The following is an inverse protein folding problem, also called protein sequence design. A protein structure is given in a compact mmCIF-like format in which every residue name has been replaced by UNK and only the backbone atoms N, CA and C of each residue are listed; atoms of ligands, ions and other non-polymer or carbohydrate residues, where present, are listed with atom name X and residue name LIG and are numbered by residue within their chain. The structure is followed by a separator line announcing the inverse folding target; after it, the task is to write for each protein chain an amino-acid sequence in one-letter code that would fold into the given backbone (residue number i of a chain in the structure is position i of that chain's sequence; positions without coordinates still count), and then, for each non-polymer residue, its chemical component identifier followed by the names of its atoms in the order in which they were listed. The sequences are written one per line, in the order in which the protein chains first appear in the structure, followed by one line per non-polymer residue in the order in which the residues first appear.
data_IF_163340755965
#
_entry.id   IF_163340755965
#
_cell.length_a   1.000
_cell.length_b   1.000
_cell.length_c   1.000
_cell.angle_alpha   90.00
_cell.angle_beta   90.00
_cell.angle_gamma   90.00
#
_symmetry.space_group_name_H-M   'P 1'
#
loop_
_entity.id
_entity.type
_entity.pdbx_description
1 polymer ?
#
# COMPACT_ATOMS: atom_id res chain seq x y z
N UNK A 1 16.43 0.63 -88.90
CA UNK A 1 15.65 -0.37 -87.51
C UNK A 1 14.98 0.29 -86.62
N UNK A 2 13.70 0.22 -86.51
CA UNK A 2 12.51 0.39 -85.78
C UNK A 2 12.85 2.02 -85.11
N UNK A 3 11.85 2.92 -85.52
CA UNK A 3 10.62 3.49 -84.81
C UNK A 3 11.07 4.73 -82.95
N UNK A 4 10.60 5.58 -83.28
CA UNK A 4 9.84 6.93 -82.33
C UNK A 4 9.73 6.38 -81.26
N UNK A 5 9.58 7.02 -79.82
CA UNK A 5 8.97 7.66 -78.99
C UNK A 5 9.34 8.78 -78.15
N UNK A 6 8.51 9.66 -78.11
CA UNK A 6 9.00 10.96 -77.59
C UNK A 6 8.46 10.88 -76.01
N UNK A 7 9.10 11.41 -74.68
CA UNK A 7 7.87 11.69 -73.77
C UNK A 7 8.30 12.70 -72.56
N UNK A 8 8.18 14.02 -72.29
CA UNK A 8 7.61 14.55 -71.62
C UNK A 8 8.91 15.00 -70.45
N UNK A 9 9.18 16.02 -70.27
CA UNK A 9 10.36 16.97 -68.87
C UNK A 9 9.91 16.97 -67.52
N UNK A 10 10.52 16.35 -66.71
CA UNK A 10 10.23 16.62 -65.34
C UNK A 10 11.11 17.68 -64.75
N UNK A 11 11.13 18.78 -64.07
CA UNK A 11 12.37 19.21 -63.49
C UNK A 11 13.05 18.97 -62.32
N UNK A 12 13.94 18.56 -62.27
CA UNK A 12 14.57 17.78 -60.60
C UNK A 12 14.15 18.93 -59.33
N UNK A 13 13.54 18.93 -58.38
CA UNK A 13 13.50 18.63 -57.51
C UNK A 13 14.34 18.84 -56.38
N UNK A 14 15.32 19.39 -56.21
CA UNK A 14 16.62 19.09 -55.45
C UNK A 14 15.70 19.29 -53.72
N UNK A 15 15.48 18.14 -53.28
CA UNK A 15 15.15 18.12 -51.70
C UNK A 15 16.20 18.56 -50.94
N UNK A 16 16.56 19.62 -50.26
CA UNK A 16 17.37 20.12 -49.33
C UNK A 16 16.99 18.94 -48.43
N UNK A 17 17.69 18.49 -47.75
CA UNK A 17 18.12 17.66 -46.66
C UNK A 17 17.65 18.46 -45.39
N UNK A 18 16.91 18.55 -44.80
CA UNK A 18 16.37 19.48 -43.08
C UNK A 18 17.20 18.28 -42.53
N UNK A 19 17.83 18.88 -41.91
CA UNK A 19 18.82 18.30 -41.22
C UNK A 19 17.96 18.42 -39.78
N UNK A 20 16.99 17.55 -39.90
CA UNK A 20 16.50 16.94 -38.36
C UNK A 20 17.35 16.79 -37.45
N UNK A 21 16.98 17.94 -36.35
CA UNK A 21 17.76 17.72 -34.76
C UNK A 21 16.96 16.90 -34.69
N UNK A 22 17.49 15.40 -34.60
CA UNK A 22 16.76 14.58 -33.15
C UNK A 22 18.17 15.37 -31.90
N UNK A 23 17.27 16.04 -31.39
CA UNK A 23 17.59 15.77 -29.78
C UNK A 23 17.24 14.71 -29.66
N UNK A 24 18.67 14.22 -29.39
CA UNK A 24 19.27 12.85 -28.01
C UNK A 24 18.92 13.65 -27.13
N UNK A 25 17.51 13.07 -26.42
CA UNK A 25 17.14 13.66 -24.99
C UNK A 25 17.99 12.63 -24.09
N UNK A 26 19.43 12.93 -23.80
CA UNK A 26 19.87 12.19 -22.63
C UNK A 26 19.01 12.77 -21.85
N UNK A 27 18.00 11.89 -21.44
CA UNK A 27 17.48 11.69 -20.08
C UNK A 27 18.33 11.76 -19.17
N UNK A 28 18.97 12.97 -18.75
CA UNK A 28 19.15 13.41 -16.90
C UNK A 28 19.02 12.91 -16.11
N UNK A 29 19.11 12.36 -15.04
CA UNK A 29 18.51 11.98 -14.08
C UNK A 29 17.82 13.25 -13.69
N UNK A 30 16.36 13.35 -13.41
CA UNK A 30 15.36 13.84 -12.88
C UNK A 30 15.74 14.52 -11.65
N UNK A 31 16.04 15.68 -11.39
CA UNK A 31 16.15 16.35 -9.85
C UNK A 31 15.09 15.83 -9.06
N UNK A 32 15.15 15.30 -7.68
CA UNK A 32 14.00 15.24 -6.61
C UNK A 32 13.50 15.98 -6.26
N UNK A 33 12.29 15.94 -6.79
CA UNK A 33 10.92 16.91 -5.98
C UNK A 33 11.26 17.95 -4.49
N UNK A 34 11.24 16.60 -3.61
CA UNK A 34 11.95 17.11 -2.51
C UNK A 34 12.95 15.99 -1.66
N UNK A 35 13.80 16.46 -1.29
CA UNK A 35 14.84 15.72 -0.61
C UNK A 35 14.39 14.36 0.32
N UNK A 36 15.50 13.15 -0.51
CA UNK A 36 14.84 12.17 -0.18
C UNK A 36 15.94 11.16 0.52
N UNK A 37 16.11 10.36 1.66
CA UNK A 37 16.85 9.77 1.78
C UNK A 37 16.46 8.37 2.34
N UNK A 38 17.41 7.21 2.42
CA UNK A 38 17.00 6.16 2.95
C UNK A 38 17.02 6.44 4.56
N UNK A 39 15.80 5.93 5.39
CA UNK A 39 15.94 5.83 7.28
C UNK A 39 16.68 4.43 7.87
N UNK A 40 15.41 3.55 7.37
CA UNK A 40 15.71 2.00 7.61
C UNK A 40 16.34 1.25 6.39
N UNK A 41 17.26 0.38 6.32
CA UNK A 41 17.78 -0.47 5.41
C UNK A 41 18.22 -1.93 6.03
N UNK A 42 17.51 -2.74 5.52
CA UNK A 42 18.01 -4.12 6.65
C UNK A 42 18.38 -5.23 4.80
N UNK A 43 19.58 -5.96 5.58
CA UNK A 43 20.33 -6.71 4.38
C UNK A 43 19.18 -7.63 4.51
N UNK A 44 18.97 -8.35 2.93
CA UNK A 44 18.45 -9.51 2.93
C UNK A 44 16.94 -9.59 3.20
N UNK A 45 16.43 -8.57 3.70
CA UNK A 45 14.71 -8.39 4.49
C UNK A 45 14.23 -7.29 3.75
N UNK A 46 12.77 -7.19 3.37
CA UNK A 46 12.05 -6.25 2.62
C UNK A 46 11.01 -5.01 4.27
N UNK A 47 11.74 -4.25 4.05
CA UNK A 47 10.74 -2.81 5.03
C UNK A 47 10.02 -2.70 4.51
N UNK A 48 8.34 -2.51 5.27
CA UNK A 48 7.31 -2.15 4.21
C UNK A 48 6.76 -1.54 5.20
N UNK A 49 5.82 -1.00 4.65
CA UNK A 49 4.43 -0.04 5.51
C UNK A 49 4.57 0.52 7.16
N UNK A 50 5.50 1.49 6.98
CA UNK A 50 5.86 2.00 8.12
C UNK A 50 4.27 2.92 8.37
N UNK A 51 4.50 2.44 10.23
CA UNK A 51 3.16 3.49 10.68
C UNK A 51 4.36 4.35 11.59
N UNK A 52 3.11 5.86 12.24
CA UNK A 52 3.98 6.45 13.21
C UNK A 52 2.67 6.75 14.21
N UNK A 53 3.00 6.86 15.41
CA UNK A 53 2.14 7.18 16.48
C UNK A 53 3.04 7.31 17.53
N UNK A 54 2.39 8.63 18.61
CA UNK A 54 3.52 8.99 19.84
C UNK A 54 4.81 9.16 19.64
N UNK A 55 5.84 8.35 19.83
CA UNK A 55 7.42 8.40 19.84
C UNK A 55 7.94 7.05 18.65
N UNK A 56 6.62 6.72 18.41
CA UNK A 56 7.44 5.07 17.68
C UNK A 56 6.88 5.19 16.17
N UNK A 57 7.99 4.29 15.96
CA UNK A 57 7.49 3.96 14.02
C UNK A 57 7.67 2.25 14.13
N UNK A 58 6.48 1.71 13.51
CA UNK A 58 6.03 0.36 13.68
C UNK A 58 6.29 0.79 12.03
N UNK A 59 6.69 -1.04 11.65
CA UNK A 59 7.05 -1.56 10.35
C UNK A 59 7.05 -3.06 10.03
N UNK A 60 6.23 -3.69 8.95
CA UNK A 60 6.55 -4.65 8.35
C UNK A 60 7.84 -5.49 7.77
N UNK A 61 7.98 -6.71 8.34
CA UNK A 61 9.26 -6.96 7.51
C UNK A 61 9.24 -8.49 6.98
N UNK A 62 9.70 -8.95 5.81
CA UNK A 62 9.80 -10.32 5.90
C UNK A 62 10.72 -10.28 4.60
N UNK A 63 11.37 -12.10 4.16
CA UNK A 63 12.44 -12.30 3.70
C UNK A 63 12.29 -13.44 2.61
N UNK A 64 10.63 -13.21 2.82
CA UNK A 64 9.94 -14.46 2.01
C UNK A 64 9.58 -15.69 2.58
N UNK A 65 10.02 -15.81 3.51
CA UNK A 65 10.02 -17.07 4.42
C UNK A 65 9.19 -16.84 5.85
N UNK A 66 9.78 -15.63 6.47
CA UNK A 66 8.87 -14.77 7.52
C UNK A 66 8.17 -13.49 7.56
N UNK A 67 7.81 -13.34 8.22
CA UNK A 67 7.22 -11.87 8.20
C UNK A 67 6.95 -11.76 9.66
N UNK A 68 7.55 -10.39 9.98
CA UNK A 68 7.52 -9.83 11.40
C UNK A 68 7.30 -8.21 11.09
N UNK A 69 6.37 -7.95 12.26
CA UNK A 69 6.23 -6.46 12.89
C UNK A 69 7.79 -5.62 13.81
N UNK A 70 7.98 -5.40 13.51
CA UNK A 70 8.92 -4.02 14.32
C UNK A 70 8.61 -2.92 14.81
N UNK A 71 8.97 -2.67 15.82
CA UNK A 71 8.97 -1.20 16.18
C UNK A 71 10.21 -0.38 16.78
N UNK A 72 10.83 0.81 16.04
CA UNK A 72 11.87 1.37 16.37
C UNK A 72 11.28 2.85 16.96
N UNK A 73 12.38 3.57 17.62
CA UNK A 73 11.87 5.09 18.11
C UNK A 73 11.74 5.86 16.98
N UNK A 74 10.91 6.87 16.78
CA UNK A 74 10.68 7.56 15.66
C UNK A 74 12.07 8.61 15.39
N UNK A 75 12.55 9.05 17.11
CA UNK A 75 13.63 10.16 16.91
C UNK A 75 14.91 8.97 16.71
N UNK A 76 14.83 7.58 16.56
CA UNK A 76 16.13 7.07 16.11
C UNK A 76 16.04 5.75 15.48
N UNK A 77 15.13 6.44 14.28
CA UNK A 77 14.81 4.83 13.33
C UNK A 77 16.02 4.22 13.15
N UNK A 78 16.96 4.23 13.10
CA UNK A 78 18.08 3.27 12.71
C UNK A 78 19.01 2.81 13.62
N UNK A 79 18.57 3.06 14.56
CA UNK A 79 18.43 2.05 16.38
C UNK A 79 18.15 0.17 16.33
N UNK A 80 18.38 -0.28 17.09
CA UNK A 80 17.99 -1.20 17.29
C UNK A 80 16.77 -1.04 17.27
N UNK A 81 15.83 -2.22 16.21
CA UNK A 81 14.55 -2.58 16.17
C UNK A 81 13.93 -3.39 17.55
N UNK A 82 13.01 -3.72 18.11
CA UNK A 82 12.24 -4.49 18.66
C UNK A 82 11.21 -5.07 17.82
N UNK A 83 11.80 -6.60 17.79
CA UNK A 83 10.51 -7.62 16.88
C UNK A 83 9.15 -8.00 18.24
N UNK A 84 8.28 -8.01 17.19
CA UNK A 84 7.35 -8.36 17.73
C UNK A 84 6.87 -9.67 18.22
N UNK A 85 6.38 -10.28 19.61
CA UNK A 85 6.81 -11.61 19.79
C UNK A 85 5.53 -12.72 19.15
N UNK A 86 5.79 -13.57 18.82
CA UNK A 86 4.67 -14.16 18.46
C UNK A 86 4.07 -15.07 19.35
N UNK A 87 3.27 -15.87 19.69
CA UNK A 87 2.26 -16.16 20.57
C UNK A 87 2.11 -17.72 20.52
N UNK A 88 2.17 -18.03 18.96
CA UNK A 88 2.28 -19.83 18.64
C UNK A 88 3.35 -19.92 17.41
N UNK A 89 3.42 -20.98 17.43
CA UNK A 89 4.42 -21.67 16.89
C UNK A 89 3.72 -21.37 15.18
N UNK A 90 4.71 -20.96 14.23
CA UNK A 90 4.24 -20.72 13.40
C UNK A 90 3.62 -19.29 13.26
N UNK A 91 3.35 -18.18 13.80
CA UNK A 91 2.74 -17.63 13.42
C UNK A 91 3.47 -16.49 12.72
N UNK A 92 3.00 -15.86 11.95
CA UNK A 92 2.93 -14.67 11.06
C UNK A 92 2.33 -13.90 11.32
N UNK A 93 3.28 -13.08 11.15
CA UNK A 93 3.15 -11.16 11.92
C UNK A 93 3.06 -10.17 10.57
N UNK A 94 1.94 -9.42 10.43
CA UNK A 94 2.02 -8.67 9.55
C UNK A 94 1.19 -7.21 9.60
N UNK A 95 1.31 -5.94 8.92
CA UNK A 95 0.84 -4.68 8.68
C UNK A 95 0.34 -4.57 10.73
N UNK A 96 1.91 -4.10 11.13
CA UNK A 96 1.79 -3.52 12.38
C UNK A 96 1.29 -2.01 12.38
N UNK A 97 0.78 -1.57 12.86
CA UNK A 97 -0.02 0.08 13.43
C UNK A 97 0.49 0.25 14.84
N UNK A 98 1.23 1.84 14.79
CA UNK A 98 1.73 2.27 16.36
C UNK A 98 0.37 2.79 16.69
N UNK A 99 0.37 3.25 17.89
CA UNK A 99 -0.49 3.87 18.82
C UNK A 99 0.36 4.86 20.13
N UNK A 100 -0.40 5.89 19.97
CA UNK A 100 0.46 7.09 20.85
C UNK A 100 1.21 6.50 22.16
N UNK A 101 0.19 5.76 23.37
CA UNK A 101 1.03 4.52 24.20
C UNK A 101 1.91 3.72 24.32
N UNK A 102 2.64 3.55 22.64
CA UNK A 102 3.97 2.26 22.48
C UNK A 102 3.25 1.19 22.19
N UNK A 103 1.48 0.80 22.47
CA UNK A 103 1.37 -0.16 21.37
C UNK A 103 1.46 -0.46 20.14
N UNK A 104 1.59 -1.70 20.05
CA UNK A 104 1.52 -2.28 18.50
C UNK A 104 0.14 -3.07 17.91
N UNK A 105 -0.28 -2.38 17.17
CA UNK A 105 -0.99 -3.25 16.65
C UNK A 105 -0.94 -4.08 15.33
N UNK A 106 -1.29 -5.32 15.10
CA UNK A 106 -0.96 -6.52 14.06
C UNK A 106 -1.70 -7.13 13.74
N UNK A 107 -1.67 -7.74 12.60
CA UNK A 107 -2.60 -8.86 11.80
C UNK A 107 -1.77 -10.13 11.78
N UNK A 108 -2.26 -11.08 12.15
CA UNK A 108 -1.49 -12.58 12.34
C UNK A 108 -2.57 -12.92 11.49
N UNK A 109 -2.00 -14.71 11.50
CA UNK A 109 -2.41 -15.86 10.78
C UNK A 109 -2.85 -16.69 11.68
N UNK A 110 -3.28 -16.30 12.90
CA UNK A 110 -4.00 -17.28 13.73
C UNK A 110 -5.13 -17.62 13.63
N UNK A 111 -6.45 -18.19 14.03
CA UNK A 111 -8.12 -18.11 13.68
C UNK A 111 -8.44 -18.35 15.23
N UNK A 112 -9.57 -17.62 15.53
CA UNK A 112 -10.44 -17.74 16.80
C UNK A 112 -10.80 -15.91 16.76
N UNK A 113 -11.81 -16.29 18.14
CA UNK A 113 -12.90 -14.93 18.28
C UNK A 113 -12.18 -13.18 18.53
N UNK A 114 -12.41 -12.33 17.80
CA UNK A 114 -12.04 -10.82 17.45
C UNK A 114 -11.81 -10.70 19.34
N UNK A 115 -12.78 -10.82 20.50
CA UNK A 115 -12.64 -10.70 22.19
C UNK A 115 -10.95 -11.42 22.06
N UNK A 116 -10.94 -12.63 22.02
CA UNK A 116 -9.66 -13.52 22.62
C UNK A 116 -8.52 -12.60 21.79
N UNK A 117 -8.84 -11.72 20.86
CA UNK A 117 -7.39 -11.59 19.87
C UNK A 117 -6.93 -9.75 19.99
N UNK A 118 -8.29 -9.08 20.93
CA UNK A 118 -7.99 -7.16 21.20
C UNK A 118 -7.40 -7.52 22.49
N UNK A 119 -6.41 -8.16 22.96
CA UNK A 119 -5.94 -8.58 24.64
C UNK A 119 -5.62 -7.20 25.08
N UNK A 120 -6.30 -6.51 26.07
CA UNK A 120 -5.67 -5.45 26.89
C UNK A 120 -5.07 -5.51 27.70
N UNK A 121 -3.78 -5.92 27.63
CA UNK A 121 -2.87 -5.44 28.09
C UNK A 121 -2.16 -4.25 28.67
N UNK A 122 -1.45 -3.72 29.49
CA UNK A 122 -0.72 -2.50 29.66
C UNK A 122 0.47 -2.67 29.38
N UNK A 123 1.45 -2.13 28.31
CA UNK A 123 2.37 -2.46 27.72
C UNK A 123 2.75 -3.84 26.55
N UNK A 124 3.35 -3.92 25.58
CA UNK A 124 3.32 -4.97 24.74
C UNK A 124 2.02 -5.19 24.33
N UNK A 125 1.19 -4.03 24.27
CA UNK A 125 -0.26 -4.81 24.24
C UNK A 125 -0.60 -4.82 22.17
N UNK A 126 -1.06 -6.44 22.48
CA UNK A 126 -1.27 -7.40 21.26
C UNK A 126 -2.84 -7.40 20.88
N UNK A 127 -2.72 -6.04 19.98
CA UNK A 127 -4.13 -6.40 19.46
C UNK A 127 -4.01 -7.21 18.13
N UNK A 128 -4.64 -8.40 18.10
CA UNK A 128 -4.40 -8.93 16.91
C UNK A 128 -6.26 -8.99 16.56
N UNK A 129 -5.93 -9.06 15.14
CA UNK A 129 -7.21 -8.83 14.30
C UNK A 129 -7.44 -10.09 13.73
N UNK A 130 -8.62 -11.10 14.16
CA UNK A 130 -9.28 -11.97 13.37
C UNK A 130 -10.16 -13.40 14.14
N UNK A 131 -11.12 -13.10 14.07
CA UNK A 131 -12.50 -13.74 13.84
C UNK A 131 -13.69 -12.85 14.09
N UNK A 132 -14.48 -12.85 13.12
CA UNK A 132 -15.84 -12.22 13.50
C UNK A 132 -16.70 -13.57 13.77
N UNK A 133 -16.96 -13.57 15.19
CA UNK A 133 -17.75 -15.37 15.63
C UNK A 133 -19.26 -14.95 14.98
N UNK A 134 -19.49 -14.26 13.57
CA UNK A 134 -20.60 -14.63 13.10
C UNK A 134 -20.81 -14.85 11.83
N UNK A 135 -19.68 -15.35 11.71
CA UNK A 135 -18.94 -15.44 10.09
C UNK A 135 -17.90 -16.58 9.65
N UNK A 136 -18.37 -17.34 9.57
CA UNK A 136 -17.70 -19.07 9.14
C UNK A 136 -16.78 -18.63 8.00
N UNK A 137 -15.47 -18.13 8.42
CA UNK A 137 -14.58 -17.62 7.10
C UNK A 137 -13.37 -17.33 8.00
N UNK A 138 -12.43 -17.65 7.29
CA UNK A 138 -11.13 -17.34 7.92
C UNK A 138 -10.46 -15.71 7.34
N UNK A 139 -10.92 -14.51 8.25
CA UNK A 139 -10.55 -13.30 7.50
C UNK A 139 -8.72 -13.00 7.62
N UNK A 140 -7.78 -12.78 6.60
CA UNK A 140 -6.60 -12.27 6.87
C UNK A 140 -6.73 -10.89 6.39
N UNK A 141 -6.40 -10.09 7.33
CA UNK A 141 -6.90 -8.50 6.90
C UNK A 141 -5.32 -8.51 5.86
N UNK A 142 -5.83 -7.19 4.67
CA UNK A 142 -4.40 -7.17 3.83
C UNK A 142 -4.25 -5.53 4.01
N UNK A 143 -4.44 -4.94 5.17
CA UNK A 143 -4.50 -3.62 5.48
C UNK A 143 -4.73 -3.26 7.43
N UNK A 144 -4.08 -2.68 8.03
CA UNK A 144 -4.24 -2.33 9.49
C UNK A 144 -4.10 -0.84 9.64
N UNK A 145 -4.67 -0.41 9.74
CA UNK A 145 -4.82 0.95 10.46
C UNK A 145 -5.59 1.38 12.10
N UNK A 146 -5.16 2.35 12.52
CA UNK A 146 -5.96 2.69 14.00
C UNK A 146 -5.35 4.23 14.27
N UNK A 147 -6.84 4.66 14.70
CA UNK A 147 -6.78 6.07 15.23
C UNK A 147 -5.45 6.47 16.73
N UNK A 148 -4.60 7.61 16.39
CA UNK A 148 -3.45 7.68 17.14
C UNK A 148 -3.85 7.63 18.74
N UNK A 149 -4.91 7.28 19.20
CA UNK A 149 -5.08 6.95 20.17
C UNK A 149 -5.45 5.54 20.51
N UNK A 150 -5.72 4.85 19.26
CA UNK A 150 -5.71 3.51 19.34
C UNK A 150 -7.37 2.93 19.92
N UNK A 151 -8.22 3.79 19.92
CA UNK A 151 -9.21 3.52 20.40
C UNK A 151 -10.45 3.03 18.82
N UNK A 152 -10.27 3.64 17.61
CA UNK A 152 -10.69 3.18 16.62
C UNK A 152 -9.67 2.54 15.60
N UNK A 153 -9.96 1.06 14.95
CA UNK A 153 -9.63 0.82 14.05
C UNK A 153 -9.84 0.29 12.77
N UNK A 154 -9.22 0.63 12.11
CA UNK A 154 -9.68 -0.50 10.70
C UNK A 154 -8.83 -1.50 9.80
N UNK A 155 -9.32 -1.92 9.03
CA UNK A 155 -8.73 -3.33 8.77
C UNK A 155 -9.60 -3.75 7.43
N UNK A 156 -9.28 -4.21 6.56
CA UNK A 156 -9.88 -4.92 4.96
C UNK A 156 -9.67 -5.82 4.46
N UNK A 157 -10.40 -7.30 4.58
CA UNK A 157 -10.19 -8.42 3.87
C UNK A 157 -11.03 -8.57 2.99
N UNK A 158 -10.80 -10.10 2.18
CA UNK A 158 -11.37 -10.34 1.31
C UNK A 158 -12.15 -11.42 1.85
N UNK A 159 -13.91 -11.52 2.10
CA UNK A 159 -14.18 -12.81 2.40
C UNK A 159 -14.37 -14.16 1.52
N UNK A 160 -13.60 -15.77 2.27
CA UNK A 160 -13.36 -16.42 1.64
C UNK A 160 -14.28 -18.05 2.08
N UNK A 161 -15.05 -17.99 2.21
CA UNK A 161 -15.42 -19.10 2.77
C UNK A 161 -15.54 -20.17 2.38
N UNK A 162 -15.75 -20.59 0.80
CA UNK A 162 -15.84 -21.63 0.11
C UNK A 162 -14.79 -21.77 -0.24
N UNK A 163 -13.71 -21.18 -0.51
CA UNK A 163 -12.10 -21.35 -1.16
C UNK A 163 -11.51 -21.34 0.09
N UNK A 164 -11.51 -21.00 1.17
CA UNK A 164 -10.89 -21.59 2.62
C UNK A 164 -11.14 -23.16 2.88
N UNK A 165 -12.77 -24.02 2.41
CA UNK A 165 -12.65 -24.77 2.54
C UNK A 165 -11.93 -25.84 1.88
N UNK A 166 -11.68 -25.60 0.53
CA UNK A 166 -10.85 -25.81 -0.69
C UNK A 166 -9.44 -25.87 -0.23
N UNK A 167 -9.22 -24.94 0.14
CA UNK A 167 -7.07 -24.81 0.48
C UNK A 167 -7.33 -25.54 1.81
N UNK A 168 -8.43 -25.70 2.96
CA UNK A 168 -7.51 -26.48 4.11
C UNK A 168 -8.04 -28.26 3.23
N UNK A 169 -9.11 -28.53 2.57
CA UNK A 169 -8.44 -29.99 2.36
C UNK A 169 -7.77 -29.84 0.85
N UNK A 170 -7.11 -29.35 0.41
CA UNK A 170 -6.53 -29.34 -0.46
C UNK A 170 -4.59 -29.54 -0.07
N UNK A 171 -4.55 -28.53 0.54
CA UNK A 171 -3.19 -28.22 1.32
C UNK A 171 -3.24 -28.93 2.74
N UNK A 172 -2.33 -30.24 3.12
CA UNK A 172 -2.89 -30.39 4.53
C UNK A 172 -1.06 -30.12 4.94
N UNK A 173 0.13 -29.56 3.89
CA UNK A 173 1.26 -29.43 4.56
C UNK A 173 1.67 -27.64 4.05
N UNK A 174 1.12 -27.19 5.14
CA UNK A 174 0.97 -25.34 4.30
C UNK A 174 2.23 -24.80 4.94
N UNK A 175 2.93 -23.91 4.53
CA UNK A 175 3.76 -23.07 4.47
C UNK A 175 3.53 -21.75 5.09
N UNK A 176 3.76 -20.92 5.65
CA UNK A 176 2.55 -19.76 6.19
C UNK A 176 2.57 -18.89 5.43
N UNK A 177 3.11 -18.64 4.24
CA UNK A 177 2.45 -18.24 2.86
C UNK A 177 0.92 -18.56 2.34
N UNK A 178 1.13 -20.10 2.16
CA UNK A 178 -0.12 -20.11 1.40
C UNK A 178 -1.29 -20.06 1.80
N UNK A 179 -1.34 -20.19 3.14
CA UNK A 179 -2.64 -20.01 3.89
C UNK A 179 -2.99 -18.66 4.06
N UNK A 180 -2.00 -17.58 3.85
CA UNK A 180 -2.07 -16.02 4.35
C UNK A 180 -1.98 -15.53 2.85
N UNK A 181 -3.13 -14.89 2.36
CA UNK A 181 -3.39 -14.50 0.96
C UNK A 181 -2.53 -13.38 0.62
N UNK A 182 -1.71 -12.68 1.55
CA UNK A 182 -1.55 -11.64 1.85
C UNK A 182 -0.32 -10.77 0.93
N UNK A 183 0.09 -11.45 0.08
CA UNK A 183 1.31 -11.55 -1.06
C UNK A 183 1.00 -10.33 -1.76
N UNK A 184 1.01 -8.96 -1.07
CA UNK A 184 1.16 -7.77 -2.03
C UNK A 184 0.44 -7.17 -3.67
N UNK A 185 -0.51 -6.49 -2.85
CA UNK A 185 -1.54 -5.06 -3.73
C UNK A 185 -1.08 -5.68 -5.15
N UNK A 186 -1.57 -6.14 -5.91
CA UNK A 186 -1.55 -6.53 -7.14
C UNK A 186 -2.56 -5.70 -8.35
N UNK A 187 -2.55 -4.32 -8.68
CA UNK A 187 -3.21 -3.57 -9.48
C UNK A 187 -3.45 -3.99 -10.73
N UNK A 188 -4.77 -4.20 -11.13
CA UNK A 188 -5.36 -3.55 -12.15
C UNK A 188 -7.29 -4.60 -12.50
N UNK A 189 -7.35 -3.58 -13.12
CA UNK A 189 -9.26 -3.86 -13.57
C UNK A 189 -9.52 -5.02 -13.62
N UNK A 190 -8.53 -5.95 -14.51
CA UNK A 190 -8.71 -7.39 -14.12
C UNK A 190 -7.89 -8.41 -13.72
N UNK A 191 -6.65 -7.58 -12.96
CA UNK A 191 -5.67 -8.58 -12.25
C UNK A 191 -5.89 -8.30 -10.47
N UNK A 192 -6.88 -8.02 -9.81
CA UNK A 192 -7.10 -8.01 -8.97
C UNK A 192 -7.07 -8.97 -8.05
N UNK A 193 -7.26 -10.36 -8.97
CA UNK A 193 -7.47 -11.39 -8.81
C UNK A 193 -6.38 -12.68 -8.90
N UNK A 194 -5.26 -12.38 -8.77
CA UNK A 194 -4.51 -13.39 -9.01
C UNK A 194 -3.08 -12.86 -8.13
N UNK A 195 -3.30 -13.46 -7.06
CA UNK A 195 -2.28 -13.87 -6.04
C UNK A 195 -1.14 -14.19 -6.39
N UNK A 196 -0.26 -13.84 -6.43
CA UNK A 196 0.87 -14.95 -6.55
C UNK A 196 1.57 -15.25 -5.05
N UNK A 197 2.33 -16.59 -4.92
CA UNK A 197 2.17 -16.96 -3.55
C UNK A 197 1.62 -17.86 -3.24
N UNK A 198 0.39 -18.19 -4.10
CA UNK A 198 -0.42 -19.91 -4.20
C UNK A 198 0.14 -20.92 -4.92
N UNK A 199 0.15 -21.85 -4.88
CA UNK A 199 0.39 -23.12 -5.66
C UNK A 199 -0.83 -23.37 -6.50
N UNK A 200 -0.68 -23.98 -7.48
CA UNK A 200 -1.79 -23.95 -8.28
C UNK A 200 -2.80 -25.12 -7.93
N UNK A 201 -3.89 -24.72 -7.32
CA UNK A 201 -4.68 -25.78 -6.97
C UNK A 201 -5.89 -26.21 -8.21
N UNK A 202 -6.54 -27.14 -7.83
CA UNK A 202 -7.50 -28.56 -9.20
C UNK A 202 -8.03 -27.31 -9.85
N UNK A 203 -8.65 -26.33 -9.25
CA UNK A 203 -9.63 -25.14 -9.95
C UNK A 203 -8.41 -23.74 -10.71
N UNK A 204 -7.15 -24.11 -10.84
CA UNK A 204 -6.56 -23.52 -11.50
C UNK A 204 -5.89 -22.18 -10.74
N UNK A 205 -4.76 -21.30 -11.70
CA UNK A 205 -3.78 -20.25 -11.49
C UNK A 205 -4.60 -19.35 -11.11
N UNK A 206 -6.35 -19.00 -12.01
CA UNK A 206 -7.10 -17.90 -11.64
C UNK A 206 -8.18 -17.65 -11.01
N UNK A 207 -7.74 -17.50 -9.66
CA UNK A 207 -8.76 -17.60 -8.67
C UNK A 207 -9.61 -15.85 -9.18
N UNK A 208 -11.05 -16.39 -9.00
CA UNK A 208 -11.85 -14.64 -8.76
C UNK A 208 -12.00 -14.77 -7.54
N UNK A 209 -11.33 -13.88 -6.57
CA UNK A 209 -11.83 -13.36 -5.57
C UNK A 209 -12.70 -11.99 -5.62
N UNK A 210 -13.86 -11.98 -4.18
CA UNK A 210 -15.00 -10.90 -3.84
C UNK A 210 -14.13 -9.81 -3.49
N UNK A 211 -14.96 -8.44 -3.71
CA UNK A 211 -14.38 -7.37 -3.51
C UNK A 211 -14.04 -7.16 -2.01
N UNK A 212 -12.88 -6.70 -1.74
CA UNK A 212 -12.62 -6.27 -0.56
C UNK A 212 -13.44 -5.27 0.72
N UNK A 213 -13.98 -5.70 1.62
CA UNK A 213 -14.91 -5.06 2.76
C UNK A 213 -13.65 -4.31 3.37
N UNK A 214 -14.24 -3.23 3.76
CA UNK A 214 -13.37 -2.64 5.01
C UNK A 214 -14.04 -2.83 6.26
N UNK A 215 -13.91 -2.77 7.50
CA UNK A 215 -14.27 -2.83 8.58
C UNK A 215 -13.47 -1.64 9.27
N UNK A 216 -14.39 -0.78 10.55
CA UNK A 216 -13.90 -0.01 10.95
C UNK A 216 -15.11 -0.61 12.30
N UNK A 217 -13.46 -1.20 13.40
CA UNK A 217 -13.93 -1.05 15.20
C UNK A 217 -13.75 -0.19 15.54
N UNK A 218 -15.42 0.27 16.41
CA UNK A 218 -14.46 1.14 17.55
C UNK A 218 -14.31 0.16 18.96
N UNK A 219 -13.25 0.21 19.79
CA UNK A 219 -12.76 -0.80 21.02
C UNK A 219 -13.75 -0.07 21.84
N UNK A 220 -14.02 1.28 22.02
CA UNK A 220 -14.68 1.55 23.64
C UNK A 220 -16.06 0.98 23.16
N UNK A 221 -16.94 0.80 22.17
CA UNK A 221 -18.18 0.34 22.13
C UNK A 221 -18.53 -0.97 21.24
N UNK A 222 -17.55 -1.29 21.03
CA UNK A 222 -17.33 -3.21 20.94
C UNK A 222 -18.29 -2.87 19.70
N UNK A 223 -18.32 -1.59 18.70
CA UNK A 223 -19.28 -1.60 17.29
C UNK A 223 -18.71 -1.96 16.44
N UNK A 224 -18.99 -2.23 15.17
CA UNK A 224 -18.18 -2.78 13.88
C UNK A 224 -19.12 -2.57 13.10
N UNK A 225 -18.66 -1.44 11.91
CA UNK A 225 -19.20 -0.87 10.82
C UNK A 225 -18.81 -1.87 9.50
N UNK A 226 -19.32 -1.84 8.74
CA UNK A 226 -18.80 -2.46 7.65
C UNK A 226 -19.21 -1.80 6.09
N UNK A 227 -17.70 -0.99 5.45
CA UNK A 227 -17.91 -0.73 4.60
C UNK A 227 -17.82 -1.32 3.15
N UNK A 228 -18.97 -1.88 2.28
CA UNK A 228 -18.43 -2.76 1.27
C UNK A 228 -17.41 -2.20 -0.05
N UNK A 229 -16.86 -3.01 -0.48
CA UNK A 229 -16.02 -2.54 -2.07
C UNK A 229 -15.23 -1.18 -1.26
N UNK A 230 -14.57 -1.79 -0.33
CA UNK A 230 -13.74 -1.19 -0.17
C UNK A 230 -12.34 -1.68 1.01
N UNK A 231 -11.33 -0.63 0.83
CA UNK A 231 -9.21 -1.10 1.05
C UNK A 231 -8.55 -0.29 1.75
N UNK A 232 -7.68 -0.61 2.08
CA UNK A 232 -7.00 0.44 2.54
C UNK A 232 -7.21 1.65 3.18
N UNK A 233 -8.10 1.51 4.31
CA UNK A 233 -8.63 2.58 5.19
C UNK A 233 -7.87 3.26 6.29
N UNK A 234 -8.19 4.40 6.15
CA UNK A 234 -6.71 5.08 7.39
C UNK A 234 -8.12 5.96 8.08
N UNK A 235 -7.57 6.41 9.32
CA UNK A 235 -8.43 6.54 10.46
C UNK A 235 -7.89 7.83 10.74
N UNK A 236 -9.08 9.32 10.82
CA UNK A 236 -8.45 10.86 11.46
C UNK A 236 -8.05 10.43 12.51
N UNK A 237 -7.26 11.11 12.67
CA UNK A 237 -6.40 10.91 14.30
C UNK A 237 -7.56 11.02 15.74
N UNK A 238 -8.66 12.24 15.21
CA UNK A 238 -10.13 11.97 16.41
C UNK A 238 -10.49 10.77 15.91
N UNK A 239 -10.62 9.79 15.05
CA UNK A 239 -11.43 8.61 14.64
C UNK A 239 -13.08 8.47 14.60
N UNK A 240 -12.82 9.98 13.83
CA UNK A 240 -14.27 10.33 12.96
C UNK A 240 -14.70 9.85 12.03
N UNK A 241 -13.38 9.99 10.94
CA UNK A 241 -13.72 9.98 9.81
C UNK A 241 -12.72 8.57 9.00
N UNK A 242 -13.02 7.98 7.90
CA UNK A 242 -12.14 6.89 7.67
C UNK A 242 -12.15 7.36 5.90
N UNK A 243 -10.76 7.45 5.30
CA UNK A 243 -10.00 7.69 3.65
C UNK A 243 -10.07 5.97 3.69
N UNK A 244 -10.99 5.77 2.29
CA UNK A 244 -10.61 4.32 2.05
C UNK A 244 -10.12 4.19 0.71
N UNK A 245 -10.05 3.48 0.03
CA UNK A 245 -10.22 2.95 -1.79
C UNK A 245 -11.19 2.24 -1.95
N UNK A 246 -11.61 2.58 -2.84
CA UNK A 246 -13.35 2.09 -3.73
C UNK A 246 -13.08 2.15 -5.12
N UNK A 247 -13.30 0.59 -5.83
CA UNK A 247 -13.33 0.66 -7.31
C UNK A 247 -14.36 1.15 -7.51
N UNK A 248 -14.53 1.90 -8.70
CA UNK A 248 -15.79 2.53 -9.37
C UNK A 248 -15.59 2.77 -10.50
N UNK A 249 -16.37 1.59 -11.56
CA UNK A 249 -15.72 1.19 -13.22
C UNK A 249 -13.99 0.74 -13.22
N UNK A 250 -14.01 0.08 -12.55
CA UNK A 250 -12.49 -0.45 -13.55
C UNK A 250 -11.44 0.60 -12.88
N UNK A 251 -11.91 1.76 -12.16
CA UNK A 251 -10.75 2.94 -11.56
C UNK A 251 -10.97 2.92 -10.01
N UNK A 252 -9.49 2.88 -9.05
CA UNK A 252 -9.31 3.00 -8.08
C UNK A 252 -9.20 4.23 -7.14
N UNK A 253 -10.48 5.39 -6.45
CA UNK A 253 -10.62 5.96 -6.05
C UNK A 253 -10.55 6.41 -4.76
N UNK A 254 -10.15 7.42 -3.68
CA UNK A 254 -9.99 7.46 -2.23
C UNK A 254 -11.56 8.15 -2.26
N UNK A 255 -12.22 7.77 -1.11
CA UNK A 255 -13.49 7.95 -0.35
C UNK A 255 -12.88 8.10 0.83
N UNK A 256 -13.91 9.00 1.45
CA UNK A 256 -14.25 9.61 2.95
C UNK A 256 -15.43 9.42 3.26
N UNK A 257 -16.08 8.83 4.85
CA UNK A 257 -16.65 8.40 4.86
C UNK A 257 -16.85 8.64 6.49
N UNK A 258 -17.72 9.46 7.25
CA UNK A 258 -17.69 9.45 8.78
C UNK A 258 -17.71 8.01 9.51
N UNK A 259 -17.59 7.85 10.73
CA UNK A 259 -17.54 6.27 11.04
C UNK A 259 -18.44 5.64 11.33
N UNK A 260 -20.01 6.61 11.55
CA UNK A 260 -20.83 5.85 11.62
C UNK A 260 -21.89 5.49 10.87
N UNK A 261 -21.19 6.05 9.22
CA UNK A 261 -21.75 5.73 7.86
C UNK A 261 -22.28 7.01 7.22
N UNK A 262 -22.46 8.24 8.00
CA UNK A 262 -23.15 9.45 7.08
C UNK A 262 -22.17 9.92 6.34
N UNK A 263 -22.09 10.79 5.77
CA UNK A 263 -21.47 11.72 5.03
C UNK A 263 -20.41 10.91 4.01
N UNK A 264 -20.69 10.43 2.69
CA UNK A 264 -19.70 9.57 2.02
C UNK A 264 -19.40 10.35 0.60
N UNK A 265 -18.31 11.11 0.64
CA UNK A 265 -17.95 11.80 -0.42
C UNK A 265 -16.58 11.33 -1.01
N UNK A 266 -16.27 11.36 -2.35
CA UNK A 266 -15.27 10.80 -3.03
C UNK A 266 -14.75 11.80 -3.19
N UNK A 267 -13.45 12.10 -2.78
CA UNK A 267 -11.78 12.59 -2.83
C UNK A 267 -11.30 13.08 -4.02
N UNK A 268 -11.24 11.50 -4.56
CA UNK A 268 -10.42 11.59 -6.19
C UNK A 268 -11.12 11.00 -7.26
N UNK A 269 -11.14 11.51 -8.46
CA UNK A 269 -12.12 10.76 -9.94
C UNK A 269 -10.72 11.19 -11.09
N UNK A 270 -9.86 10.20 -10.71
CA UNK A 270 -8.70 10.76 -12.10
C UNK A 270 -8.74 9.34 -13.13
N UNK A 271 -8.72 9.21 -14.03
CA UNK A 271 -8.44 7.71 -14.70
C UNK A 271 -7.49 7.12 -14.57
N UNK A 272 -6.42 7.25 -13.12
CA UNK A 272 -5.14 6.90 -12.97
C UNK A 272 -5.65 6.51 -11.06
N UNK A 273 -5.41 5.47 -10.73
CA UNK A 273 -5.28 4.77 -9.34
C UNK A 273 -4.87 5.62 -8.39
N UNK A 274 -5.73 5.66 -7.62
CA UNK A 274 -5.07 7.10 -5.94
C UNK A 274 -5.82 5.68 -4.99
N UNK A 275 -4.66 5.60 -4.15
CA UNK A 275 -4.33 4.31 -3.37
C UNK A 275 -3.41 4.85 -2.14
N UNK A 276 -3.34 3.75 -0.91
CA UNK A 276 -3.30 3.78 0.52
C UNK A 276 -2.77 5.19 0.79
N UNK A 277 -4.43 5.85 1.28
CA UNK A 277 -4.27 7.29 2.10
C UNK A 277 -3.68 7.13 3.30
N UNK A 278 -3.31 8.10 3.93
CA UNK A 278 -2.87 8.44 5.10
C UNK A 278 -3.07 9.91 5.29
N UNK A 279 -3.79 9.86 6.56
CA UNK A 279 -4.09 11.87 7.25
C UNK A 279 -2.71 12.17 7.41
N UNK A 280 -2.82 13.21 7.54
CA UNK A 280 -1.95 13.81 8.60
C UNK A 280 -2.12 14.15 9.94
N UNK A 281 -1.53 14.37 10.84
CA UNK A 281 -1.86 14.48 12.54
C UNK A 281 -2.74 15.45 12.47
N UNK A 282 -3.17 16.46 12.00
CA UNK A 282 -4.44 17.73 11.97
C UNK A 282 -5.29 17.44 11.59
N UNK A 283 -5.50 16.32 10.40
CA UNK A 283 -6.24 15.72 9.08
C UNK A 283 -6.77 16.75 8.13
N UNK A 284 -5.89 18.01 8.37
CA UNK A 284 -6.24 18.70 6.80
C UNK A 284 -5.63 18.07 5.61
N UNK A 285 -4.63 17.38 5.59
CA UNK A 285 -3.70 16.96 4.33
C UNK A 285 -4.22 15.32 4.23
N UNK A 286 -4.00 14.93 3.01
CA UNK A 286 -3.99 13.55 2.59
C UNK A 286 -2.76 12.92 2.27
N UNK A 287 -1.88 12.10 2.17
CA UNK A 287 -0.35 11.53 1.45
C UNK A 287 -1.87 10.20 0.68
N UNK A 288 -0.95 10.27 -0.44
CA UNK A 288 -1.45 8.43 -0.75
C UNK A 288 -0.03 8.38 -2.29
N UNK A 289 -0.72 7.36 -2.67
CA UNK A 289 0.10 6.88 -3.43
C UNK A 289 -0.84 7.03 -5.11
N UNK A 290 -0.25 7.25 -6.73
CA UNK A 290 -0.65 7.81 -7.53
C UNK A 290 -0.06 7.08 -8.40
N UNK A 291 -0.67 6.01 -9.35
CA UNK A 291 0.77 5.93 -11.02
C UNK A 291 0.13 7.03 -11.91
N UNK A 292 -0.73 7.95 -11.75
CA UNK A 292 -0.84 8.66 -12.88
C UNK A 292 0.27 9.85 -13.43
N UNK A 293 1.65 9.34 -12.84
CA UNK A 293 2.68 10.04 -13.41
C UNK A 293 3.45 9.42 -14.06
N UNK A 294 2.96 7.88 -14.53
CA UNK A 294 3.52 6.67 -15.18
C UNK A 294 2.37 5.84 -15.99
N UNK A 295 1.19 7.01 -16.30
CA UNK A 295 -0.07 6.52 -17.08
C UNK A 295 -0.82 5.34 -16.96
N UNK A 296 -1.11 5.12 -15.57
CA UNK A 296 -1.42 3.79 -14.96
C UNK A 296 -0.93 3.09 -14.85
N UNK A 297 0.61 2.91 -15.14
CA UNK A 297 0.97 1.64 -14.89
C UNK A 297 1.49 1.10 -13.33
N UNK A 298 0.57 0.11 -13.10
CA UNK A 298 0.46 -0.19 -11.93
C UNK A 298 1.63 -1.18 -11.08
N UNK A 299 2.75 -0.81 -11.51
CA UNK A 299 3.88 -1.56 -11.35
C UNK A 299 4.63 -0.11 -10.87
N UNK A 300 4.16 1.24 -10.79
CA UNK A 300 5.05 2.01 -10.62
C UNK A 300 4.00 3.33 -9.90
N UNK A 301 4.27 4.02 -8.86
CA UNK A 301 3.62 4.40 -7.73
C UNK A 301 3.97 5.81 -7.16
N UNK A 302 4.05 6.90 -7.38
CA UNK A 302 4.69 8.06 -6.63
C UNK A 302 3.74 8.61 -5.29
N UNK A 303 4.41 9.46 -4.24
CA UNK A 303 3.78 9.89 -3.41
C UNK A 303 2.88 11.20 -4.07
N UNK A 304 1.88 11.37 -3.18
CA UNK A 304 0.77 12.78 -3.69
C UNK A 304 0.58 13.24 -2.29
N UNK A 305 0.28 14.55 -1.88
CA UNK A 305 -0.49 15.31 -1.15
C UNK A 305 -1.17 15.88 -1.62
N UNK A 306 -2.68 15.86 -0.69
CA UNK A 306 -4.05 16.43 -1.24
C UNK A 306 -4.31 17.33 -0.26
N UNK A 307 -4.43 18.63 -0.79
CA UNK A 307 -5.25 19.51 0.91
C UNK A 307 -6.71 19.40 0.86
N UNK A 308 -7.02 19.20 2.07
CA UNK A 308 -8.56 18.52 1.86
C UNK A 308 -9.59 19.91 1.85
N UNK A 309 -9.00 21.20 2.13
CA UNK A 309 -10.07 22.09 2.08
C UNK A 309 -9.86 22.38 0.28
N UNK A 310 -8.80 23.03 -0.56
CA UNK A 310 -8.60 23.15 -1.74
C UNK A 310 -9.03 22.42 -2.64
N UNK A 311 -9.09 20.69 -2.18
CA UNK A 311 -8.43 19.66 -3.06
C UNK A 311 -7.36 19.77 -3.75
N UNK A 312 -6.16 20.86 -3.76
CA UNK A 312 -5.35 20.64 -4.41
C UNK A 312 -3.77 19.49 -4.19
N UNK A 313 -4.13 18.91 -5.46
CA UNK A 313 -3.22 17.99 -5.39
C UNK A 313 -1.56 18.10 -5.96
N UNK A 314 -0.40 18.02 -4.68
CA UNK A 314 0.56 18.19 -4.99
C UNK A 314 1.40 16.95 -5.02
N UNK A 315 2.50 16.57 -6.01
CA UNK A 315 3.21 15.14 -6.10
C UNK A 315 4.60 15.60 -5.47
N UNK A 316 4.62 14.52 -4.58
CA UNK A 316 5.76 14.41 -3.76
C UNK A 316 7.29 13.98 -3.86
N UNK A 317 7.18 12.91 -5.07
CA UNK A 317 8.14 11.86 -5.53
C UNK A 317 8.14 11.83 -6.78
N UNK A 318 9.11 11.74 -6.99
CA UNK A 318 9.35 11.55 -9.09
C UNK A 318 10.67 10.83 -9.64
N UNK A 319 11.21 9.51 -8.53
CA UNK A 319 12.29 8.76 -9.04
C UNK A 319 12.15 8.01 -9.97
N UNK A 320 12.52 7.64 -11.23
CA UNK A 320 12.55 6.90 -12.53
C UNK A 320 12.26 5.05 -12.11
N UNK A 321 10.96 4.93 -12.59
CA UNK A 321 10.78 3.51 -12.64
C UNK A 321 10.20 2.99 -10.98
N UNK A 322 10.80 3.96 -9.88
CA UNK A 322 10.43 3.12 -8.79
C UNK A 322 9.25 2.86 -8.02
N UNK A 323 8.46 2.43 -7.21
CA UNK A 323 7.43 2.24 -6.53
C UNK A 323 7.43 2.82 -5.63
N UNK A 324 7.23 4.04 -5.08
CA UNK A 324 7.06 4.36 -3.72
C UNK A 324 5.48 4.11 -3.21
N UNK A 325 5.91 3.89 -1.67
CA UNK A 325 4.22 3.01 -1.05
C UNK A 325 4.10 3.18 0.20
N UNK A 326 2.89 3.34 0.63
CA UNK A 326 2.79 2.86 2.80
C UNK A 326 3.20 4.56 2.74
N UNK A 327 2.93 5.46 2.86
CA UNK A 327 3.19 7.06 3.39
C UNK A 327 2.91 6.85 4.61
N UNK A 328 3.96 7.65 5.53
CA UNK A 328 3.35 7.54 6.89
C UNK A 328 4.00 8.93 7.25
N UNK A 329 3.23 10.08 8.65
CA UNK A 329 3.82 11.19 9.01
C UNK A 329 5.09 10.93 10.39
N UNK A 330 5.98 11.21 9.89
CA UNK A 330 7.02 10.82 10.98
C UNK A 330 6.95 11.78 12.13
N UNK A 331 6.66 13.15 11.43
CA UNK A 331 6.70 14.62 11.67
C UNK A 331 5.68 15.55 11.14
N UNK A 332 5.48 17.29 11.41
CA UNK A 332 4.80 17.67 10.50
C UNK A 332 5.80 18.07 9.08
N UNK A 333 6.75 17.90 9.24
CA UNK A 333 7.46 17.98 7.70
C UNK A 333 8.02 16.65 7.18
N UNK A 334 7.98 15.69 7.49
CA UNK A 334 8.68 14.96 7.35
C UNK A 334 7.72 13.36 6.87
N UNK A 335 7.72 12.76 5.68
CA UNK A 335 7.16 11.55 5.45
C UNK A 335 8.03 10.46 5.05
N UNK A 336 7.42 9.50 6.26
CA UNK A 336 8.59 8.17 5.60
C UNK A 336 7.40 7.22 4.54
N UNK A 337 8.45 6.43 3.82
CA UNK A 337 7.24 5.63 2.82
C UNK A 337 8.57 4.22 2.54
N UNK A 338 7.86 3.39 2.09
CA UNK A 338 8.59 2.29 1.51
C UNK A 338 8.74 2.72 0.56
N UNK A 339 10.02 1.78 -0.64
CA UNK A 339 10.11 2.01 -1.91
C UNK A 339 11.43 0.90 -2.18
N UNK A 340 11.47 0.80 -3.29
CA UNK A 340 12.17 -0.25 -3.90
C UNK A 340 13.35 0.53 -4.72
N UNK A 341 13.54 1.74 -4.37
CA UNK A 341 14.60 2.55 -5.24
C UNK A 341 16.48 2.48 -5.28
N UNK A 342 17.16 2.27 -5.92
CA UNK A 342 18.63 1.92 -5.19
C UNK A 342 19.10 2.51 -4.45
N UNK A 343 19.60 2.01 -3.36
CA UNK A 343 20.14 2.57 -2.54
C UNK A 343 21.50 3.97 -2.79
N UNK A 344 22.00 2.88 -3.81
CA UNK A 344 23.74 4.07 -4.54
C UNK A 344 23.28 4.98 -5.74
N UNK A 345 21.79 4.65 -6.09
CA UNK A 345 20.96 6.04 -7.61
C UNK A 345 19.78 5.76 -7.40
N UNK A 346 19.29 6.52 -6.14
CA UNK A 346 18.20 6.27 -5.49
C UNK A 346 16.66 7.09 -6.41
N UNK A 347 17.21 8.30 -7.65
CA UNK A 347 16.68 8.49 -8.67
C UNK A 347 16.50 8.34 -9.70
N UNK A 348 17.05 7.27 -9.64
CA UNK A 348 17.55 6.67 -11.49
C UNK A 348 17.60 4.68 -11.19
N UNK A 349 17.34 4.12 -10.24
CA UNK A 349 17.87 2.57 -10.18
C UNK A 349 16.85 2.42 -9.46
N UNK A 350 15.73 1.29 -9.56
CA UNK A 350 15.54 0.23 -8.87
C UNK A 350 16.36 -0.88 -8.40
N UNK A 351 15.98 -1.25 -7.04
CA UNK A 351 16.47 -2.72 -6.71
C UNK A 351 15.32 -4.00 -6.45
N UNK A 352 15.79 -5.15 -6.40
CA UNK A 352 14.53 -6.20 -5.96
C UNK A 352 14.29 -5.43 -3.76
N UNK A 353 15.01 -5.26 -3.03
CA UNK A 353 14.65 -4.78 -2.21
C UNK A 353 13.74 -4.22 -1.33
N UNK A 354 13.21 -3.50 -0.74
CA UNK A 354 11.90 -2.62 -0.23
C UNK A 354 12.26 -2.30 1.03
N UNK A 355 12.95 -1.15 1.36
CA UNK A 355 13.56 0.10 2.41
C UNK A 355 12.35 0.95 2.81
N UNK A 356 12.61 1.33 4.15
CA UNK A 356 12.13 2.84 4.10
C UNK A 356 13.05 3.78 4.10
N UNK A 357 12.29 4.75 3.07
CA UNK A 357 13.35 5.88 2.90
C UNK A 357 12.21 7.64 3.42
N UNK A 358 12.71 8.15 3.76
CA UNK A 358 12.66 9.26 4.33
C UNK A 358 12.18 10.96 3.42
N UNK A 359 11.26 11.53 3.30
CA UNK A 359 11.40 12.78 2.57
C UNK A 359 10.95 13.78 3.28
N UNK A 360 11.44 15.16 3.39
CA UNK A 360 11.49 16.30 3.69
C UNK A 360 10.94 17.49 3.01
N UNK A 361 9.72 17.67 3.86
CA UNK A 361 8.82 18.72 3.18
C UNK A 361 9.49 20.25 3.68
N UNK A 362 9.35 21.57 2.66
CA UNK A 362 10.21 22.80 2.62
C UNK A 362 9.37 23.55 4.06
#
# INVERSE_FOLDING_TARGET
MKMKVLWAALPILMLSAQSGIASSMSKGVQTPLYSVSPLIVKKGVDSTYPSVAGDFLVFSTGDGTEYRVERVSKHSPASASRVMKTMVLNEAIRFGVAVNDGSVGYVSNRTGPIASWMWLGNGESHAAIAHMGGFSGNAAPFHLNASQDGKVWCFDTSLQKLRQNTMLSEFIKNTNFELSGQAWRTYDSDNFRYKQGYNNTETGKKNKFDAPVLYVFNRVTSQLNMIPNAFNGTLSSDGKHVIFVRETNGNYDLWMQTINGEELVQLTDSKYADLEPQFNPDGNKILFVSNRAYGGAVTKTSLYMMDLKSYKITRLTNAKGATDGGPAWLDDHTVVFHSNRNLKKPQSGVGSSWNIWQLKLK
#
